data_IF_014423778659
#
_entry.id   IF_014423778659
#
_cell.length_a   1.000
_cell.length_b   1.000
_cell.length_c   1.000
_cell.angle_alpha   90.00
_cell.angle_beta   90.00
_cell.angle_gamma   90.00
#
_symmetry.space_group_name_H-M   'P 1'
#
loop_
_entity.id
_entity.type
_entity.pdbx_description
1 polymer ?
#
# COMPACT_ATOMS: atom_id res chain seq x y z
N UNK A 1 6.66 -12.47 -19.59
CA UNK A 1 7.96 -12.66 -19.59
C UNK A 1 8.71 -13.15 -18.35
N UNK A 2 9.15 -13.74 -17.41
CA UNK A 2 10.28 -13.80 -16.48
C UNK A 2 10.87 -13.71 -16.78
N UNK A 3 11.82 -12.88 -15.85
CA UNK A 3 13.15 -11.91 -16.20
C UNK A 3 14.16 -13.37 -15.56
N UNK A 4 14.99 -13.74 -15.97
CA UNK A 4 16.17 -14.65 -15.60
C UNK A 4 17.19 -14.22 -14.26
N UNK A 5 16.95 -12.62 -13.82
CA UNK A 5 17.94 -12.13 -12.94
C UNK A 5 17.09 -10.46 -12.76
N UNK A 6 17.18 -10.93 -11.12
CA UNK A 6 16.51 -9.07 -10.69
C UNK A 6 16.99 -8.08 -11.06
N UNK A 7 18.53 -8.10 -11.90
CA UNK A 7 19.01 -7.10 -12.65
C UNK A 7 18.51 -6.90 -13.76
N UNK A 8 18.37 -7.91 -14.98
CA UNK A 8 17.76 -7.99 -16.09
C UNK A 8 16.02 -7.39 -15.66
N UNK A 9 15.25 -7.38 -15.00
CA UNK A 9 13.80 -7.18 -14.16
C UNK A 9 14.05 -5.49 -13.57
N UNK A 10 14.83 -5.61 -13.33
CA UNK A 10 14.84 -3.82 -13.03
C UNK A 10 15.52 -3.05 -14.03
N UNK A 11 16.10 -3.65 -14.87
CA UNK A 11 16.39 -2.84 -16.32
C UNK A 11 15.18 -2.33 -16.90
N UNK A 12 14.61 -3.52 -17.33
CA UNK A 12 13.08 -3.64 -17.92
C UNK A 12 12.28 -2.85 -17.17
N UNK A 13 12.06 -2.92 -15.95
CA UNK A 13 10.55 -2.14 -15.19
C UNK A 13 11.12 -0.58 -15.63
N UNK A 14 12.53 0.01 -15.36
CA UNK A 14 13.05 1.16 -15.31
C UNK A 14 12.44 1.67 -16.92
N UNK A 15 13.07 0.81 -18.00
CA UNK A 15 12.37 1.60 -19.08
C UNK A 15 11.44 1.58 -19.67
N UNK A 16 10.64 0.77 -18.75
CA UNK A 16 9.11 1.16 -19.26
C UNK A 16 8.42 2.02 -18.45
N UNK A 17 8.84 2.14 -17.12
CA UNK A 17 8.21 3.30 -16.40
C UNK A 17 8.69 4.35 -17.34
N UNK A 18 9.61 4.83 -17.35
CA UNK A 18 10.26 5.67 -18.27
C UNK A 18 9.55 6.27 -19.52
N UNK A 19 9.45 4.99 -20.65
CA UNK A 19 8.64 5.24 -21.38
C UNK A 19 7.25 5.79 -21.17
N UNK A 20 6.32 4.94 -20.00
CA UNK A 20 5.12 5.74 -19.43
C UNK A 20 5.20 6.94 -19.01
N UNK A 21 6.07 7.64 -18.67
CA UNK A 21 6.11 8.86 -17.59
C UNK A 21 6.46 10.01 -18.80
N UNK A 22 7.03 9.37 -20.35
CA UNK A 22 6.81 10.33 -20.73
C UNK A 22 5.38 10.18 -21.90
N UNK A 23 5.31 9.50 -22.35
CA UNK A 23 3.83 9.33 -22.76
C UNK A 23 2.41 10.06 -21.60
N UNK A 24 2.36 9.94 -20.50
CA UNK A 24 1.64 10.58 -20.19
C UNK A 24 2.32 12.42 -19.51
N UNK A 25 3.21 12.56 -19.73
CA UNK A 25 3.58 13.86 -19.57
C UNK A 25 3.78 13.44 -17.69
N UNK A 26 3.92 12.84 -16.98
CA UNK A 26 4.21 12.82 -15.73
C UNK A 26 5.86 12.64 -14.94
N UNK A 27 6.23 12.72 -13.77
CA UNK A 27 6.94 12.38 -12.96
C UNK A 27 7.29 11.00 -12.63
N UNK A 28 8.84 10.57 -13.16
CA UNK A 28 8.94 8.78 -13.24
C UNK A 28 8.78 8.83 -11.84
N UNK A 29 9.29 9.21 -11.17
CA UNK A 29 8.87 8.67 -9.38
C UNK A 29 7.60 8.90 -9.17
N UNK A 30 6.56 8.94 -9.94
CA UNK A 30 5.18 9.02 -9.82
C UNK A 30 4.79 7.48 -9.89
N UNK A 31 5.16 6.87 -11.07
CA UNK A 31 5.37 5.78 -11.15
C UNK A 31 6.31 4.70 -10.59
N UNK A 32 7.18 5.18 -10.33
CA UNK A 32 7.56 4.16 -9.00
C UNK A 32 7.34 3.83 -7.77
N UNK A 33 6.60 4.86 -7.06
CA UNK A 33 6.01 4.89 -5.56
C UNK A 33 4.58 4.33 -6.06
N UNK A 34 3.91 4.71 -7.40
CA UNK A 34 2.59 3.63 -7.32
C UNK A 34 2.92 1.80 -7.78
N UNK A 35 4.15 1.19 -8.34
CA UNK A 35 4.74 0.15 -8.14
C UNK A 35 5.35 -0.26 -6.54
N UNK A 36 5.18 0.71 -6.23
CA UNK A 36 5.99 -0.02 -4.80
C UNK A 36 4.67 -0.04 -4.21
N UNK A 37 3.58 0.79 -3.78
CA UNK A 37 1.99 0.58 -3.26
C UNK A 37 1.24 -0.75 -3.95
N UNK A 38 1.48 -0.76 -5.56
CA UNK A 38 0.85 -2.09 -5.90
C UNK A 38 1.70 -3.31 -5.40
N UNK A 39 2.81 -3.16 -5.11
CA UNK A 39 3.97 -4.58 -4.45
C UNK A 39 3.66 -4.77 -2.82
N UNK A 40 3.77 -3.58 -2.55
CA UNK A 40 3.43 -3.79 -1.20
C UNK A 40 1.57 -4.53 -0.33
N UNK A 41 0.65 -3.69 -1.31
CA UNK A 41 -0.60 -4.06 -0.97
C UNK A 41 -0.46 -5.89 -1.38
N UNK A 42 0.16 -6.31 -2.65
CA UNK A 42 0.08 -7.45 -2.79
C UNK A 42 0.54 -8.52 -1.71
N UNK A 43 1.58 -7.99 -1.07
CA UNK A 43 2.03 -8.61 0.56
C UNK A 43 0.98 -8.96 1.20
N UNK A 44 0.53 -7.64 1.16
CA UNK A 44 -0.49 -7.30 2.48
C UNK A 44 -2.02 -8.42 2.50
N UNK A 45 -2.08 -8.17 1.11
CA UNK A 45 -3.57 -8.75 1.24
C UNK A 45 -3.11 -10.22 1.01
N UNK A 46 -1.72 -10.84 0.72
CA UNK A 46 -1.35 -12.48 1.16
C UNK A 46 -1.29 -12.72 2.48
N UNK A 47 -0.65 -11.87 3.13
CA UNK A 47 -1.00 -11.88 4.63
C UNK A 47 -1.80 -12.27 5.94
N UNK A 48 -3.05 -10.54 5.16
CA UNK A 48 -4.16 -10.36 5.40
C UNK A 48 -5.38 -9.91 4.77
N UNK A 49 -5.68 -11.21 3.91
CA UNK A 49 -6.97 -10.69 2.64
C UNK A 49 -7.77 -9.42 3.48
N UNK A 50 -8.49 -9.81 4.70
CA UNK A 50 -9.56 -8.51 4.60
C UNK A 50 -9.33 -7.62 5.57
N UNK A 51 -8.11 -7.35 6.45
CA UNK A 51 -7.63 -6.73 7.22
C UNK A 51 -7.26 -5.17 6.84
N UNK A 52 -6.86 -5.60 5.83
CA UNK A 52 -6.54 -3.97 4.95
C UNK A 52 -7.26 -3.60 3.93
N UNK A 53 -7.72 -2.04 4.79
CA UNK A 53 -8.94 -1.33 3.81
C UNK A 53 -8.22 -0.23 3.04
N UNK A 54 -7.61 -0.55 1.55
CA UNK A 54 -7.22 0.94 1.14
C UNK A 54 -7.78 2.08 0.80
N UNK A 55 -7.34 3.36 1.23
CA UNK A 55 -8.60 4.55 1.70
C UNK A 55 -7.50 5.67 0.58
N UNK A 56 -7.93 6.63 0.40
CA UNK A 56 -7.78 7.87 -0.46
C UNK A 56 -7.44 8.18 -2.05
N UNK A 57 -6.38 8.85 -2.52
CA UNK A 57 -6.43 9.24 -3.95
C UNK A 57 -5.70 7.96 -4.29
N UNK A 58 -5.08 6.99 -3.68
CA UNK A 58 -4.39 5.34 -4.09
C UNK A 58 -5.56 4.94 -4.40
N UNK A 59 -6.71 4.67 -3.77
CA UNK A 59 -7.76 3.54 -3.71
C UNK A 59 -8.65 4.04 -5.20
N UNK A 60 -8.33 5.32 -5.65
CA UNK A 60 -8.83 6.01 -6.83
C UNK A 60 -8.47 5.73 -7.90
N UNK A 61 -6.80 6.05 -7.81
CA UNK A 61 -6.06 5.60 -9.19
C UNK A 61 -5.50 4.39 -9.60
N UNK A 62 -5.89 3.01 -8.67
CA UNK A 62 -6.25 2.36 -8.57
C UNK A 62 -7.46 1.54 -9.55
N UNK A 63 -8.72 2.32 -9.22
CA UNK A 63 -9.96 2.06 -9.95
C UNK A 63 -10.03 2.90 -11.32
N UNK A 64 -9.49 4.06 -11.14
CA UNK A 64 -10.12 4.90 -12.38
C UNK A 64 -9.02 5.37 -13.65
N UNK A 65 -7.52 5.13 -12.89
CA UNK A 65 -6.36 5.34 -14.15
C UNK A 65 -6.07 6.62 -14.21
N UNK A 66 -5.04 7.14 -14.07
CA UNK A 66 -4.00 8.53 -14.37
C UNK A 66 -5.00 10.15 -14.26
N UNK A 67 -5.87 10.20 -13.88
CA UNK A 67 -6.72 11.60 -13.56
C UNK A 67 -6.39 12.22 -12.48
N UNK A 68 -5.90 11.76 -11.51
CA UNK A 68 -5.92 12.71 -9.99
C UNK A 68 -4.66 12.77 -9.70
N UNK A 69 -4.75 14.16 -9.03
CA UNK A 69 -3.55 14.33 -8.18
C UNK A 69 -2.91 13.72 -7.16
N UNK A 70 -2.22 11.90 -7.50
CA UNK A 70 -2.03 11.38 -6.86
C UNK A 70 -1.04 11.46 -5.38
N UNK A 71 -1.44 11.26 -3.91
CA UNK A 71 -0.82 11.09 -2.99
C UNK A 71 0.80 11.47 -2.64
N UNK A 72 1.39 11.96 -1.71
CA UNK A 72 2.76 11.68 -1.55
C UNK A 72 2.34 10.47 -0.67
N UNK A 73 1.61 10.26 -0.03
CA UNK A 73 1.16 9.30 0.94
C UNK A 73 0.27 8.01 0.77
N UNK A 74 0.58 6.74 0.95
CA UNK A 74 -0.87 5.54 0.99
C UNK A 74 -1.50 5.44 2.09
N UNK A 75 -2.67 5.48 2.19
CA UNK A 75 -3.61 5.66 3.31
C UNK A 75 -4.20 3.93 3.31
N UNK A 76 -4.11 3.45 4.35
CA UNK A 76 -4.55 2.19 4.78
C UNK A 76 -5.41 2.59 5.85
N UNK A 77 -6.56 1.71 6.41
CA UNK A 77 -7.36 1.23 7.11
C UNK A 77 -7.30 0.07 8.01
N UNK A 78 -7.32 -0.10 8.98
CA UNK A 78 -8.30 -1.40 9.82
C UNK A 78 -8.88 -1.02 10.88
N UNK A 79 -9.90 -2.35 11.26
CA UNK A 79 -10.42 -2.58 12.60
C UNK A 79 -10.15 -2.73 13.78
N UNK A 80 -8.61 -3.16 14.15
CA UNK A 80 -7.90 -4.07 15.03
C UNK A 80 -7.30 -2.60 15.61
N UNK A 81 -5.85 -3.18 15.88
CA UNK A 81 -4.99 -2.44 16.44
C UNK A 81 -3.27 -1.90 16.14
N UNK A 82 -2.85 -0.85 16.33
CA UNK A 82 -1.17 -1.06 15.88
C UNK A 82 -0.63 -1.88 15.80
N UNK A 83 -0.59 -2.57 16.87
CA UNK A 83 0.13 -4.02 16.99
C UNK A 83 0.19 -5.07 15.99
N UNK A 84 -1.42 -5.14 15.68
CA UNK A 84 -1.64 -6.17 14.70
C UNK A 84 -1.23 -5.43 13.26
N UNK A 85 -1.26 -4.47 13.11
CA UNK A 85 -0.52 -3.75 11.81
C UNK A 85 0.70 -3.73 11.66
N UNK A 86 1.41 -3.64 12.64
CA UNK A 86 2.85 -3.60 12.46
C UNK A 86 3.74 -4.80 12.28
N UNK A 87 2.79 -6.10 13.28
CA UNK A 87 2.89 -7.37 13.03
C UNK A 87 2.73 -7.89 11.54
N UNK A 88 1.54 -7.13 10.92
CA UNK A 88 1.63 -7.81 9.71
C UNK A 88 2.22 -7.31 9.00
N UNK A 89 3.14 -5.68 8.63
CA UNK A 89 3.83 -5.31 8.24
C UNK A 89 5.54 -6.49 8.20
N UNK A 90 5.66 -6.98 8.89
CA UNK A 90 6.94 -7.17 9.63
C UNK A 90 6.73 -8.83 8.95
N UNK A 91 5.43 -9.45 8.78
CA UNK A 91 5.24 -10.58 7.93
C UNK A 91 5.31 -10.43 6.42
N UNK A 92 4.61 -9.34 5.92
CA UNK A 92 5.19 -8.67 4.26
C UNK A 92 6.34 -8.45 3.79
N UNK A 93 6.68 -8.28 5.07
CA UNK A 93 8.71 -7.62 4.91
C UNK A 93 9.00 -9.11 4.41
N UNK A 94 9.28 -10.09 5.30
CA UNK A 94 9.32 -11.20 5.08
C UNK A 94 9.17 -12.45 4.08
N UNK A 95 8.09 -11.66 3.35
CA UNK A 95 7.11 -12.72 2.16
C UNK A 95 8.00 -12.06 1.04
N UNK A 96 8.27 -13.47 0.31
CA UNK A 96 9.14 -13.35 -0.72
C UNK A 96 8.16 -14.36 -1.90
N UNK A 97 7.75 -12.78 -2.72
CA UNK A 97 6.81 -13.24 -3.99
C UNK A 97 7.59 -13.57 -5.60
N UNK A 98 8.89 -13.94 -5.15
CA UNK A 98 9.39 -13.80 -6.41
C UNK A 98 9.20 -12.54 -7.05
N UNK A 99 9.01 -11.22 -7.03
CA UNK A 99 9.10 -9.92 -7.73
C UNK A 99 10.11 -9.46 -7.82
N UNK A 100 11.45 -9.57 -6.62
CA UNK A 100 12.64 -9.01 -6.78
C UNK A 100 12.56 -8.59 -5.91
N UNK A 101 11.55 -7.60 -5.56
CA UNK A 101 11.34 -6.52 -4.48
C UNK A 101 11.89 -7.02 -2.41
N UNK A 102 12.71 -6.26 -2.16
CA UNK A 102 12.77 -6.26 -1.08
C UNK A 102 12.06 -5.06 0.25
N UNK A 103 11.52 -5.32 0.87
CA UNK A 103 11.37 -4.02 1.62
C UNK A 103 12.07 -3.93 2.88
N UNK A 104 11.93 -2.53 3.53
CA UNK A 104 12.15 -2.28 4.46
C UNK A 104 10.86 -1.67 5.73
N UNK A 105 10.51 -1.84 6.29
CA UNK A 105 9.27 -1.12 6.76
C UNK A 105 9.60 -0.86 8.19
N UNK A 106 9.64 0.57 8.32
CA UNK A 106 9.99 0.85 10.05
C UNK A 106 8.79 2.44 10.37
N UNK A 107 7.98 1.72 11.93
CA UNK A 107 7.24 2.51 12.38
C UNK A 107 7.92 3.88 12.26
N UNK A 108 7.06 5.39 12.93
CA UNK A 108 8.12 5.90 12.70
C UNK A 108 7.45 6.92 14.26
N UNK A 109 7.87 7.65 14.51
CA UNK A 109 7.16 8.16 16.03
C UNK A 109 6.50 8.83 15.57
N UNK A 110 5.23 8.62 16.49
CA UNK A 110 3.62 8.59 16.72
C UNK A 110 3.46 10.36 16.42
N UNK A 111 2.99 10.75 15.80
CA UNK A 111 2.32 12.33 15.27
C UNK A 111 1.54 12.48 16.31
N UNK A 112 1.84 13.16 17.47
CA UNK A 112 1.24 13.68 18.95
C UNK A 112 0.15 14.69 18.19
N UNK A 113 -1.15 13.48 17.66
CA UNK A 113 -2.00 15.13 17.27
C UNK A 113 -3.10 14.12 18.67
N UNK A 114 -3.42 15.55 19.56
CA UNK A 114 -4.07 15.20 20.57
C UNK A 114 -5.82 14.81 20.30
N UNK A 115 -6.20 13.99 19.18
CA UNK A 115 -7.71 14.12 18.79
C UNK A 115 -8.35 12.81 18.18
N UNK A 116 -8.96 12.26 18.80
CA UNK A 116 -9.60 11.01 18.36
C UNK A 116 -9.32 10.26 16.90
N UNK A 117 -8.89 9.32 16.44
CA UNK A 117 -8.91 8.63 15.49
C UNK A 117 -7.14 8.83 14.89
N UNK A 118 -6.19 8.32 15.87
CA UNK A 118 -4.65 8.33 15.61
C UNK A 118 -4.67 7.44 14.43
N UNK A 119 -4.31 8.39 13.41
CA UNK A 119 -3.23 7.01 12.48
C UNK A 119 -1.80 7.29 12.85
N UNK A 120 -1.18 5.95 12.19
CA UNK A 120 0.38 5.72 12.52
C UNK A 120 0.45 5.84 11.28
N UNK A 121 1.90 6.40 11.39
CA UNK A 121 3.13 6.73 9.89
C UNK A 121 3.84 5.63 9.95
N UNK A 122 3.91 4.63 8.47
CA UNK A 122 5.29 4.13 8.52
C UNK A 122 6.10 4.34 7.27
N UNK A 123 6.95 4.22 7.36
CA UNK A 123 8.35 4.67 5.92
C UNK A 123 8.92 2.95 5.60
N UNK A 124 8.53 3.08 4.44
CA UNK A 124 8.38 1.86 3.41
C UNK A 124 9.72 2.42 2.40
N UNK A 125 11.15 1.71 2.51
CA UNK A 125 11.81 1.47 1.45
C UNK A 125 11.51 0.28 1.19
N UNK A 126 12.02 0.52 -0.47
CA UNK A 126 11.97 -0.56 -1.59
C UNK A 126 12.89 -0.89 -1.84
N UNK A 127 14.12 -1.87 -2.46
CA UNK A 127 14.79 -1.95 -3.21
C UNK A 127 14.81 -3.02 -3.99
N UNK A 128 15.63 -3.29 -4.90
CA UNK A 128 15.14 -3.86 -6.48
C UNK A 128 16.66 -4.34 -6.68
N UNK A 129 16.80 -5.20 -6.52
CA UNK A 129 18.32 -6.40 -7.26
C UNK A 129 19.17 -5.24 -6.42
N UNK A 130 19.00 -5.54 -4.72
CA UNK A 130 20.54 -5.40 -4.08
C UNK A 130 20.51 -3.45 -4.01
N UNK A 131 19.35 -3.03 -4.72
CA UNK A 131 19.64 -1.56 -4.69
C UNK A 131 18.48 -0.72 -4.29
N UNK A 132 18.41 0.88 -3.96
CA UNK A 132 17.28 1.15 -3.58
C UNK A 132 16.44 1.60 -4.56
N UNK A 133 15.50 1.56 -4.75
CA UNK A 133 14.24 1.63 -5.61
C UNK A 133 13.62 2.52 -5.84
N UNK A 134 12.62 3.01 -4.57
CA UNK A 134 11.83 3.80 -4.34
C UNK A 134 11.85 3.92 -2.58
N UNK A 135 11.20 5.20 -1.61
CA UNK A 135 10.49 5.37 -0.36
C UNK A 135 9.35 5.90 -0.47
N UNK A 136 8.43 5.09 0.37
CA UNK A 136 7.17 5.99 0.35
C UNK A 136 6.61 5.97 1.74
N UNK A 137 5.44 6.84 2.14
CA UNK A 137 4.99 6.76 3.45
C UNK A 137 3.37 6.25 3.55
N UNK A 138 3.38 5.32 4.48
CA UNK A 138 1.88 4.81 4.55
C UNK A 138 1.23 5.01 6.25
N UNK A 139 0.10 5.50 5.74
CA UNK A 139 -0.52 6.13 7.28
C UNK A 139 -1.50 5.06 7.23
N UNK A 140 -1.43 4.78 8.67
CA UNK A 140 -2.57 3.43 8.50
C UNK A 140 -3.58 4.47 10.00
N UNK A 141 -5.03 4.24 9.62
CA UNK A 141 -6.26 4.85 10.73
C UNK A 141 -6.45 3.44 10.95
N UNK A 142 -7.00 3.56 12.26
CA UNK A 142 -7.24 2.53 13.68
C UNK A 142 -8.74 3.42 13.76
N UNK A 143 -9.83 2.50 13.58
CA UNK A 143 -11.33 2.50 13.61
C UNK A 143 -12.10 1.32 13.61
N UNK A 144 -13.35 1.84 15.04
CA UNK A 144 -14.37 0.77 15.39
C UNK A 144 -14.85 0.07 13.58
N UNK A 145 -15.20 -1.07 13.60
CA UNK A 145 -15.82 -1.67 12.23
C UNK A 145 -16.97 -0.97 12.45
N UNK A 146 -17.55 -0.44 11.17
CA UNK A 146 -19.46 0.27 11.60
C UNK A 146 -20.31 -0.91 11.76
N UNK A 147 -20.67 -0.39 12.69
CA UNK A 147 -22.06 -1.01 13.53
C UNK A 147 -22.84 -1.47 12.27
N UNK A 148 -22.89 -2.88 12.01
CA UNK A 148 -23.83 -3.65 10.94
C UNK A 148 -25.13 -3.24 11.68
N UNK A 149 -26.03 -2.51 11.11
CA UNK A 149 -27.49 -2.03 11.63
C UNK A 149 -27.95 -3.43 10.80
N UNK A 150 -28.69 -4.67 11.99
CA UNK A 150 -29.24 -5.73 11.44
C UNK A 150 -30.31 -5.25 11.37
N UNK A 151 -30.92 -4.73 10.22
CA UNK A 151 -32.50 -4.23 10.15
C UNK A 151 -33.10 -5.87 9.90
N UNK A 152 -33.56 -5.91 11.61
CA UNK A 152 -34.40 -7.38 11.47
C UNK A 152 -35.65 -7.41 10.32
N UNK A 153 -35.75 -8.05 9.50
CA UNK A 153 -37.06 -8.96 8.85
C UNK A 153 -37.97 -8.86 10.19
N UNK A 154 -38.57 -8.29 10.46
CA UNK A 154 -40.45 -7.98 11.08
C UNK A 154 -40.70 -8.92 9.92
N UNK A 155 -40.91 -10.42 9.89
CA UNK A 155 -42.05 -10.67 9.15
C UNK A 155 -43.70 -10.53 9.46
N UNK A 156 -44.41 -10.12 8.45
CA UNK A 156 -46.01 -9.58 8.92
C UNK A 156 -47.03 -10.88 10.03
N UNK A 157 -46.75 -10.03 11.17
CA UNK A 157 -47.71 -10.82 11.89
C UNK A 157 -49.00 -11.35 11.27
N UNK A 158 -49.72 -12.58 11.04
CA UNK A 158 -51.20 -12.44 11.00
C UNK A 158 -52.25 -11.61 10.66
#
# INVERSE_FOLDING_TARGET
MRYATAAAFRTALEQRLLATAREAGIPVMRLRKLVIFDRLMARLLVVAYDRWILKGAVSLHMRLGARFRTTRDMDLARYDNEQAATADFLTAQALDLGDHFQFDIRRTARLEAALEGAAVRYHVAAELAGRPFEEVIVDVSFSDPPVAHRSGCAGPTS
#
